data_IF_161999878622
#
_entry.id   IF_161999878622
#
_cell.length_a   1.000
_cell.length_b   1.000
_cell.length_c   1.000
_cell.angle_alpha   90.00
_cell.angle_beta   90.00
_cell.angle_gamma   90.00
#
_symmetry.space_group_name_H-M   'P 1'
#
loop_
_entity.id
_entity.type
_entity.pdbx_description
1 polymer ?
#
# COMPACT_ATOMS: atom_id res chain seq x y z
N UNK A 1 12.32 3.96 -13.68
CA UNK A 1 11.40 5.42 -13.28
C UNK A 1 11.10 5.20 -11.54
N UNK A 2 11.36 5.70 -10.84
CA UNK A 2 10.40 5.54 -9.41
C UNK A 2 9.48 6.05 -9.47
N UNK A 3 8.43 4.96 -8.54
CA UNK A 3 6.97 5.70 -8.29
C UNK A 3 7.10 6.83 -7.72
N UNK A 4 5.89 7.82 -8.11
CA UNK A 4 5.71 9.20 -7.53
C UNK A 4 4.74 9.25 -6.06
N UNK A 5 3.80 7.79 -5.89
CA UNK A 5 2.76 8.11 -5.27
C UNK A 5 2.69 6.47 -4.70
N UNK A 6 2.70 6.21 -3.50
CA UNK A 6 2.77 5.37 -2.55
C UNK A 6 0.75 5.13 -2.04
N UNK A 7 0.15 4.22 -2.76
CA UNK A 7 -1.48 3.69 -2.16
C UNK A 7 -1.26 3.19 -1.08
N UNK A 8 -2.33 3.73 -0.26
CA UNK A 8 -2.55 2.92 0.96
C UNK A 8 -3.45 1.80 0.96
N UNK A 9 -3.42 1.01 1.76
CA UNK A 9 -4.65 -0.33 2.05
C UNK A 9 -5.62 -0.11 1.57
N UNK A 10 -6.57 0.84 2.00
CA UNK A 10 -7.60 1.55 2.18
C UNK A 10 -8.59 1.40 0.51
N UNK A 11 -7.04 2.61 0.03
CA UNK A 11 -7.02 2.51 -1.54
C UNK A 11 -7.36 1.16 -1.96
N UNK A 12 -6.21 0.59 -2.09
CA UNK A 12 -6.26 -0.67 -2.69
C UNK A 12 -7.53 -1.67 -2.75
N UNK A 13 -7.70 -1.46 -1.53
CA UNK A 13 -9.20 -2.94 -1.12
C UNK A 13 -10.04 -1.77 -1.73
N UNK A 14 -10.31 -0.37 -1.74
CA UNK A 14 -11.57 0.16 -2.15
C UNK A 14 -11.69 -0.17 -4.10
N UNK A 15 -10.36 0.20 -4.79
CA UNK A 15 -10.22 -0.50 -6.08
C UNK A 15 -10.73 -1.92 -6.14
N UNK A 16 -9.62 -2.71 -5.32
CA UNK A 16 -10.24 -4.10 -6.11
C UNK A 16 -11.39 -4.50 -5.36
N UNK A 17 -12.18 -4.10 -4.77
CA UNK A 17 -13.58 -4.25 -4.24
C UNK A 17 -14.91 -3.36 -5.06
N UNK A 18 -14.80 -2.45 -5.68
CA UNK A 18 -16.06 -1.47 -6.09
C UNK A 18 -15.65 -0.78 -7.52
N UNK A 19 -14.37 -0.91 -8.20
CA UNK A 19 -14.21 -0.45 -9.37
C UNK A 19 -14.51 0.72 -10.06
N UNK A 20 -15.18 1.61 -9.19
CA UNK A 20 -15.76 2.84 -9.99
C UNK A 20 -15.06 3.30 -11.10
N UNK A 21 -15.82 3.04 -12.09
CA UNK A 21 -15.27 3.61 -13.24
C UNK A 21 -14.04 4.61 -13.59
N UNK A 22 -14.55 5.64 -12.19
CA UNK A 22 -13.94 6.92 -12.69
C UNK A 22 -12.62 6.77 -11.80
N UNK A 23 -12.30 5.76 -10.46
CA UNK A 23 -11.30 5.24 -9.90
C UNK A 23 -10.56 4.90 -11.05
N UNK A 24 -10.66 3.80 -11.72
CA UNK A 24 -10.26 2.78 -12.40
C UNK A 24 -9.79 3.65 -14.08
N UNK A 25 -10.37 4.44 -14.41
CA UNK A 25 -9.86 5.33 -15.09
C UNK A 25 -8.76 6.51 -14.83
N UNK A 26 -9.12 6.75 -13.39
CA UNK A 26 -7.57 7.26 -13.39
C UNK A 26 -6.21 7.09 -13.31
N UNK A 27 -6.62 5.31 -12.56
CA UNK A 27 -5.64 4.24 -12.27
C UNK A 27 -5.26 4.54 -14.07
N UNK A 28 -5.85 4.12 -14.49
CA UNK A 28 -5.17 3.31 -16.19
C UNK A 28 -4.38 4.24 -16.91
N UNK A 29 -4.90 6.07 -16.42
CA UNK A 29 -4.30 6.78 -16.88
C UNK A 29 -3.28 7.22 -16.07
N UNK A 30 -2.42 6.78 -15.07
CA UNK A 30 -1.12 6.72 -14.62
C UNK A 30 -0.03 6.68 -15.23
N UNK A 31 0.76 7.02 -15.58
CA UNK A 31 1.71 6.45 -16.03
C UNK A 31 2.61 5.25 -15.33
N UNK A 32 2.74 4.16 -16.41
CA UNK A 32 3.30 2.90 -15.95
C UNK A 32 4.58 3.51 -15.05
N UNK A 33 4.41 2.80 -13.24
CA UNK A 33 5.95 2.79 -12.71
C UNK A 33 5.32 4.45 -12.10
N UNK A 34 4.60 4.74 -12.34
CA UNK A 34 4.38 5.90 -10.92
C UNK A 34 3.66 5.37 -9.88
N UNK A 35 2.65 4.24 -9.81
CA UNK A 35 2.46 4.29 -8.84
C UNK A 35 2.60 2.86 -8.20
N UNK A 36 3.06 2.90 -6.55
CA UNK A 36 3.34 2.02 -5.75
C UNK A 36 2.86 1.56 -4.57
N UNK A 37 2.66 0.28 -4.56
CA UNK A 37 2.56 0.00 -2.74
C UNK A 37 3.41 -0.28 -2.07
N UNK A 38 3.96 0.00 -0.93
CA UNK A 38 4.43 -0.51 0.30
C UNK A 38 4.07 -2.14 0.32
N UNK A 39 5.33 -3.85 0.35
CA UNK A 39 5.70 -4.38 0.85
C UNK A 39 4.56 -4.44 1.76
N UNK A 40 4.72 -4.01 2.53
CA UNK A 40 3.52 -3.72 4.00
C UNK A 40 2.32 -4.09 3.73
N UNK A 41 1.92 -3.21 2.46
CA UNK A 41 0.16 -2.93 2.05
C UNK A 41 -0.08 -4.25 1.20
N UNK A 42 1.13 -4.80 0.60
CA UNK A 42 1.22 -5.84 -0.32
C UNK A 42 0.72 -7.20 0.52
N UNK A 43 1.11 -7.25 1.76
CA UNK A 43 0.93 -8.66 2.49
C UNK A 43 -0.61 -8.62 3.41
N UNK A 44 -0.79 -7.67 3.55
CA UNK A 44 -2.12 -6.74 4.30
C UNK A 44 -2.87 -7.60 3.45
N UNK A 45 -2.72 -6.84 1.75
CA UNK A 45 -3.75 -7.19 0.92
C UNK A 45 -3.65 -8.95 0.74
N UNK A 46 -2.49 -9.26 0.62
CA UNK A 46 -2.66 -11.30 0.44
C UNK A 46 -3.00 -12.08 1.38
N UNK A 47 -3.24 -11.39 2.73
CA UNK A 47 -3.89 -11.74 4.16
C UNK A 47 -5.19 -11.81 3.71
N UNK A 48 -6.15 -10.51 3.80
CA UNK A 48 -7.03 -10.73 3.21
C UNK A 48 -7.30 -11.63 1.95
N UNK A 49 -6.61 -11.77 1.08
CA UNK A 49 -6.98 -13.09 0.27
C UNK A 49 -7.17 -14.30 0.92
N UNK A 50 -6.22 -14.36 1.72
CA UNK A 50 -6.02 -15.69 2.58
C UNK A 50 -7.10 -16.36 3.45
N UNK A 51 -7.47 -14.78 4.17
CA UNK A 51 -9.02 -15.69 4.57
C UNK A 51 -10.42 -15.44 3.74
N UNK A 52 -10.14 -15.13 2.63
CA UNK A 52 -11.51 -14.93 1.81
C UNK A 52 -12.00 -16.33 1.63
N UNK A 53 -13.90 -16.10 1.76
CA UNK A 53 -14.32 -17.46 1.42
C UNK A 53 -13.98 -17.38 -0.14
N UNK A 54 -14.03 -16.67 -1.07
CA UNK A 54 -13.59 -16.50 -2.37
C UNK A 54 -12.27 -16.45 -2.77
N UNK A 55 -10.97 -17.38 -2.36
CA UNK A 55 -9.95 -17.12 -2.54
C UNK A 55 -9.57 -17.10 -4.25
N UNK A 56 -10.06 -18.14 -4.80
CA UNK A 56 -9.67 -17.89 -6.27
C UNK A 56 -9.75 -16.27 -7.25
N UNK A 57 -11.27 -15.53 -6.80
CA UNK A 57 -11.21 -14.64 -7.04
C UNK A 57 -10.52 -13.73 -6.97
N UNK A 58 -10.55 -13.76 -5.09
CA UNK A 58 -9.66 -12.20 -5.07
C UNK A 58 -8.35 -12.35 -5.45
N UNK A 59 -7.67 -13.39 -5.18
CA UNK A 59 -6.12 -14.08 -5.99
C UNK A 59 -6.48 -13.66 -7.42
N UNK A 60 -7.27 -13.66 -8.07
CA UNK A 60 -7.24 -13.36 -9.41
C UNK A 60 -7.27 -11.54 -9.46
N UNK A 61 -8.33 -10.78 -8.71
CA UNK A 61 -8.07 -9.67 -8.52
C UNK A 61 -6.71 -8.95 -7.97
N UNK A 62 -6.06 -9.53 -6.86
CA UNK A 62 -4.39 -9.32 -6.92
C UNK A 62 -3.95 -9.03 -7.98
N UNK A 63 -3.64 -10.45 -8.41
CA UNK A 63 -3.03 -10.75 -9.93
C UNK A 63 -2.78 -9.96 -10.71
N UNK A 64 -4.17 -9.04 -11.17
CA UNK A 64 -4.72 -8.12 -11.72
C UNK A 64 -3.80 -6.58 -11.46
N UNK A 65 -4.05 -6.23 -9.90
CA UNK A 65 -3.80 -5.23 -9.29
C UNK A 65 -2.38 -5.15 -9.13
N UNK A 66 -1.80 -6.51 -9.02
CA UNK A 66 -0.13 -6.56 -9.12
C UNK A 66 0.58 -5.78 -10.47
N UNK A 67 0.04 -6.00 -11.35
CA UNK A 67 0.59 -5.35 -13.12
C UNK A 67 0.37 -3.99 -13.18
N UNK A 68 -0.50 -3.64 -12.30
CA UNK A 68 -0.76 -1.84 -12.36
C UNK A 68 0.08 -0.87 -11.65
N UNK A 69 0.59 -1.55 -10.31
CA UNK A 69 1.46 -0.83 -9.79
C UNK A 69 2.79 -1.84 -9.15
N UNK A 70 3.70 -0.98 -8.72
CA UNK A 70 4.56 -2.01 -8.23
C UNK A 70 4.88 -2.25 -6.44
N UNK A 71 5.47 -3.07 -6.65
CA UNK A 71 5.38 -3.52 -4.97
C UNK A 71 6.94 -3.07 -4.53
N UNK A 72 6.76 -2.32 -3.64
CA UNK A 72 8.62 -2.10 -3.34
C UNK A 72 8.67 -2.61 -1.67
N UNK A 73 9.50 -3.14 -2.13
CA UNK A 73 10.15 -3.41 -0.79
C UNK A 73 10.89 -2.31 0.00
N UNK A 74 10.62 -2.45 1.49
CA UNK A 74 11.51 -1.12 2.32
C UNK A 74 12.66 -1.33 2.19
N UNK A 75 13.25 -0.03 1.91
CA UNK A 75 14.37 -0.04 2.61
C UNK A 75 15.05 0.77 3.20
N UNK A 76 16.57 -0.01 3.76
CA UNK A 76 16.83 -0.08 4.83
C UNK A 76 16.54 1.82 5.43
N UNK A 77 16.53 2.83 4.78
CA UNK A 77 16.05 4.57 5.38
C UNK A 77 15.06 4.28 5.96
N UNK A 78 14.02 3.17 5.79
CA UNK A 78 12.74 3.61 6.19
C UNK A 78 12.64 3.11 7.93
N UNK A 79 13.57 2.86 8.49
CA UNK A 79 14.04 2.29 9.81
C UNK A 79 14.27 4.20 10.57
N UNK A 80 14.45 4.76 10.45
CA UNK A 80 15.15 5.82 11.01
C UNK A 80 13.51 6.71 11.16
N UNK A 81 13.21 6.35 10.10
CA UNK A 81 12.00 7.80 9.42
C UNK A 81 10.78 6.58 10.44
N UNK A 82 10.37 5.10 10.29
CA UNK A 82 9.95 4.56 11.52
C UNK A 82 9.85 4.65 12.91
N UNK A 83 11.57 4.60 13.46
CA UNK A 83 11.73 5.28 14.76
C UNK A 83 11.03 6.58 15.08
N UNK A 84 11.46 7.75 14.07
CA UNK A 84 11.08 8.90 14.61
C UNK A 84 9.41 9.30 14.95
N UNK A 85 8.74 8.88 13.78
CA UNK A 85 7.42 8.94 13.93
C UNK A 85 6.66 8.25 14.52
N UNK A 86 7.05 6.84 15.00
CA UNK A 86 6.50 6.40 16.38
C UNK A 86 7.07 6.67 17.59
N UNK A 87 8.22 7.10 17.82
CA UNK A 87 8.26 7.97 18.85
C UNK A 87 7.52 9.60 19.10
N UNK A 88 7.43 10.17 18.18
CA UNK A 88 6.52 11.26 18.12
C UNK A 88 4.99 10.76 18.45
N UNK A 89 4.30 9.87 18.16
CA UNK A 89 3.07 9.48 17.68
C UNK A 89 3.31 9.07 19.67
N UNK A 90 3.73 8.25 20.00
CA UNK A 90 3.57 7.72 20.97
C UNK A 90 3.50 8.85 22.04
N UNK A 91 4.67 9.85 22.29
CA UNK A 91 4.70 11.14 23.30
C UNK A 91 3.32 11.69 22.98
N UNK A 92 2.72 11.88 22.09
CA UNK A 92 1.98 12.73 21.61
C UNK A 92 0.36 11.86 22.48
N UNK A 93 0.68 10.82 22.80
CA UNK A 93 -0.70 9.82 22.92
C UNK A 93 -1.62 9.50 21.81
N UNK A 94 -0.53 9.47 20.50
CA UNK A 94 -1.46 9.00 19.26
C UNK A 94 -0.71 7.99 18.96
N UNK A 95 -1.16 6.67 19.37
CA UNK A 95 -0.34 5.25 18.41
C UNK A 95 -1.07 5.10 17.30
N UNK A 96 -0.97 4.15 16.07
CA UNK A 96 -1.53 4.28 15.32
C UNK A 96 -0.70 2.29 15.45
N UNK A 97 -1.71 1.99 14.10
CA UNK A 97 -1.07 0.49 13.98
C UNK A 97 0.08 0.35 13.44
N UNK A 98 1.08 -0.68 13.78
CA UNK A 98 2.28 -1.04 13.26
C UNK A 98 2.65 -1.47 11.62
N UNK A 99 1.38 -1.44 11.08
CA UNK A 99 1.56 -1.58 9.65
C UNK A 99 1.36 -0.42 8.87
N UNK A 100 0.33 0.30 9.48
CA UNK A 100 0.47 1.92 9.13
C UNK A 100 1.81 2.64 9.36
N UNK A 101 2.12 2.24 10.59
CA UNK A 101 3.28 3.37 10.42
C UNK A 101 4.75 3.20 9.38
N UNK A 102 5.04 1.79 9.27
CA UNK A 102 5.45 1.32 8.47
C UNK A 102 5.18 2.13 6.97
N UNK A 103 4.26 1.55 6.83
CA UNK A 103 3.95 2.63 5.17
C UNK A 103 3.77 3.93 5.27
N UNK A 104 3.48 4.68 6.73
CA UNK A 104 3.91 5.98 7.02
C UNK A 104 5.40 6.36 6.69
N UNK A 105 6.59 5.70 6.93
CA UNK A 105 7.47 5.73 7.41
C UNK A 105 8.45 5.23 5.80
N UNK A 106 7.97 4.64 5.25
CA UNK A 106 8.05 4.58 3.72
C UNK A 106 7.60 5.48 3.02
N UNK A 107 6.44 6.36 3.02
CA UNK A 107 5.97 7.56 1.89
C UNK A 107 7.02 8.49 2.21
N UNK A 108 7.83 8.59 3.43
CA UNK A 108 8.38 9.78 3.98
C UNK A 108 9.79 9.33 3.38
N UNK A 109 10.51 8.07 3.43
CA UNK A 109 11.21 7.67 2.87
C UNK A 109 11.86 7.94 1.22
N UNK A 110 10.64 7.75 0.85
CA UNK A 110 10.52 8.45 -0.94
C UNK A 110 10.23 9.19 -1.27
N UNK A 111 9.99 10.26 -0.18
CA UNK A 111 9.81 11.95 -0.48
C UNK A 111 8.03 12.10 -0.89
#
# INVERSE_FOLDING_TARGET
MRPTKLLDTNICIYIARNHPATVARRFARAAPGTLGISIVTWGELCFGAAKSKDRSRVNALLDQFSRLVEILPLPAEVGPHYGDVRAVLEKAGRPIGNNDLWIAAHALTLG
#
